data_IF_479761611702
#
_entry.id   IF_479761611702
#
_cell.length_a   1.000
_cell.length_b   1.000
_cell.length_c   1.000
_cell.angle_alpha   90.00
_cell.angle_beta   90.00
_cell.angle_gamma   90.00
#
_symmetry.space_group_name_H-M   'P 1'
#
loop_
_entity.id
_entity.type
_entity.pdbx_description
1 polymer ?
#
# COMPACT_ATOMS: atom_id res chain seq x y z
N UNK A 1 -24.96 23.56 -4.16
CA UNK A 1 -23.51 23.25 -4.64
C UNK A 1 -22.35 22.76 -3.15
N UNK A 2 -22.22 21.53 -3.43
CA UNK A 2 -21.30 20.54 -2.72
C UNK A 2 -20.04 21.34 -2.75
N UNK A 3 -19.41 21.40 -1.12
CA UNK A 3 -17.85 22.35 -1.15
C UNK A 3 -16.95 21.30 -1.77
N UNK A 4 -16.14 21.33 -2.36
CA UNK A 4 -14.77 20.81 -2.89
C UNK A 4 -14.74 19.92 -1.18
N UNK A 5 -14.10 18.62 -1.32
CA UNK A 5 -14.17 18.09 0.09
C UNK A 5 -12.42 18.46 0.34
N UNK A 6 -12.17 19.14 1.03
CA UNK A 6 -10.83 18.91 1.52
C UNK A 6 -10.18 17.77 2.07
N UNK A 7 -8.65 17.36 1.41
CA UNK A 7 -8.25 16.06 1.47
C UNK A 7 -7.98 16.52 2.96
N UNK A 8 -8.32 15.44 4.01
CA UNK A 8 -7.85 15.45 4.91
C UNK A 8 -6.28 15.43 5.47
N UNK A 9 -6.14 16.38 6.19
CA UNK A 9 -4.68 16.53 6.14
C UNK A 9 -4.04 15.14 6.65
N UNK A 10 -2.56 14.92 6.26
CA UNK A 10 -2.02 13.55 7.60
C UNK A 10 -1.89 14.52 8.76
N UNK A 11 -1.87 13.98 9.87
CA UNK A 11 -1.45 14.10 10.85
C UNK A 11 -0.56 13.02 12.10
N UNK A 12 -0.21 13.46 12.95
CA UNK A 12 0.45 12.45 13.71
C UNK A 12 0.17 11.63 14.88
N UNK A 13 -1.41 12.04 14.81
CA UNK A 13 -2.34 11.44 15.61
C UNK A 13 -3.32 10.11 14.51
N UNK A 14 -3.06 10.42 13.77
CA UNK A 14 -3.72 9.47 12.77
C UNK A 14 -2.63 8.20 12.06
N UNK A 15 -1.39 8.07 12.20
CA UNK A 15 -0.18 7.30 12.33
C UNK A 15 -0.29 6.55 13.42
N UNK A 16 -0.37 6.98 14.76
CA UNK A 16 -0.72 6.46 16.25
C UNK A 16 -1.64 5.62 16.16
N UNK A 17 -3.09 5.88 15.55
CA UNK A 17 -4.20 4.86 15.51
C UNK A 17 -3.92 3.96 14.58
N UNK A 18 -3.32 2.56 15.18
CA UNK A 18 -2.41 1.68 14.03
C UNK A 18 -3.76 1.68 13.37
N UNK A 19 -5.34 0.77 14.03
CA UNK A 19 -6.11 0.82 13.74
C UNK A 19 -6.93 1.10 12.74
N UNK A 20 -6.61 2.80 12.62
CA UNK A 20 -7.44 3.76 11.43
C UNK A 20 -6.21 3.69 10.02
N UNK A 21 -5.03 3.67 10.65
CA UNK A 21 -3.90 3.49 9.45
C UNK A 21 -4.02 2.28 8.61
N UNK A 22 -4.28 1.17 9.15
CA UNK A 22 -4.57 -0.33 8.56
C UNK A 22 -6.09 -0.45 8.24
N UNK A 23 -6.99 0.49 8.24
CA UNK A 23 -8.24 0.53 7.98
C UNK A 23 -8.22 0.97 6.58
N UNK A 24 -7.46 2.15 6.77
CA UNK A 24 -7.03 3.35 5.37
C UNK A 24 -6.95 2.67 4.48
N UNK A 25 -5.24 1.71 4.35
CA UNK A 25 -4.60 0.78 3.75
C UNK A 25 -5.34 -0.54 3.22
N UNK A 26 -6.09 -0.84 3.91
CA UNK A 26 -7.00 -2.52 3.61
C UNK A 26 -8.25 -1.69 2.66
N UNK A 27 -8.82 -0.56 2.97
CA UNK A 27 -10.02 -0.35 2.22
C UNK A 27 -9.28 0.47 0.77
N UNK A 28 -8.28 1.21 1.04
CA UNK A 28 -7.68 2.00 -0.76
C UNK A 28 -7.28 0.63 -1.29
N UNK A 29 -6.49 -0.68 -0.84
CA UNK A 29 -5.85 -1.84 -1.44
C UNK A 29 -7.34 -2.81 -2.18
N UNK A 30 -8.42 -2.75 -1.19
CA UNK A 30 -9.99 -3.19 -1.47
C UNK A 30 -10.56 -2.64 -2.62
N UNK A 31 -10.42 -1.22 -2.90
CA UNK A 31 -11.45 -0.53 -3.99
C UNK A 31 -10.50 -0.70 -4.97
N UNK A 32 -9.09 -0.62 -5.23
CA UNK A 32 -8.27 -1.14 -6.36
C UNK A 32 -7.28 -2.34 -6.76
N UNK A 33 -6.67 -2.84 -5.68
CA UNK A 33 -6.04 -4.08 -5.58
C UNK A 33 -6.50 -4.85 -5.75
N UNK A 34 -7.80 -5.06 -5.15
CA UNK A 34 -8.24 -6.67 -4.33
C UNK A 34 -9.18 -6.53 -6.02
N UNK A 35 -9.88 -5.81 -6.48
CA UNK A 35 -10.67 -5.79 -6.82
C UNK A 35 -10.24 -5.15 -8.85
N UNK A 36 -8.95 -5.67 -8.92
CA UNK A 36 -7.96 -5.04 -10.21
C UNK A 36 -8.87 -5.76 -11.23
N UNK A 37 -9.24 -7.47 -11.26
CA UNK A 37 -9.90 -7.65 -12.24
C UNK A 37 -10.97 -7.40 -12.85
N UNK A 38 -11.74 -6.82 -11.61
CA UNK A 38 -13.26 -6.36 -12.05
C UNK A 38 -12.81 -4.82 -12.94
N UNK A 39 -12.08 -4.15 -12.15
CA UNK A 39 -11.62 -2.97 -12.34
C UNK A 39 -11.25 -3.07 -14.14
N UNK A 40 -10.45 -3.66 -14.34
CA UNK A 40 -9.59 -3.87 -15.71
C UNK A 40 -10.57 -4.57 -16.68
N UNK A 41 -11.78 -5.63 -16.23
CA UNK A 41 -12.83 -5.89 -17.10
C UNK A 41 -13.85 -5.00 -17.58
N UNK A 42 -14.15 -3.52 -16.82
CA UNK A 42 -15.00 -2.97 -17.03
C UNK A 42 -14.13 -1.25 -18.12
N UNK A 43 -12.72 -1.76 -18.30
CA UNK A 43 -12.34 -0.95 -19.19
C UNK A 43 -12.60 -1.51 -20.77
N UNK A 44 -12.75 -3.09 -20.77
CA UNK A 44 -13.41 -3.65 -21.76
C UNK A 44 -14.90 -3.12 -21.81
N UNK A 45 -15.28 -2.32 -23.20
CA UNK A 45 -16.77 -1.86 -23.77
C UNK A 45 -17.41 -2.76 -24.78
N UNK A 46 -18.06 -3.79 -24.29
CA UNK A 46 -18.40 -4.72 -25.71
C UNK A 46 -19.36 -4.04 -26.70
N UNK A 47 -19.83 -2.85 -26.07
CA UNK A 47 -21.05 -2.26 -27.21
C UNK A 47 -20.17 -1.00 -28.00
N UNK A 48 -18.86 -1.55 -27.72
CA UNK A 48 -17.88 0.34 -28.93
C UNK A 48 -17.86 -0.50 -29.82
N UNK A 49 -17.61 -2.27 -29.91
CA UNK A 49 -17.37 -3.19 -30.87
C UNK A 49 -19.29 -3.64 -31.69
N UNK A 50 -19.63 -3.17 -32.47
CA UNK A 50 -21.47 -2.89 -32.58
C UNK A 50 -22.05 -4.93 -32.29
N UNK A 51 -22.99 -5.26 -32.00
CA UNK A 51 -22.82 -6.57 -31.90
C UNK A 51 -23.24 -7.39 -33.96
N UNK A 52 -22.74 -8.05 -33.72
CA UNK A 52 -22.47 -9.18 -34.93
C UNK A 52 -23.25 -10.29 -34.65
N UNK A 53 -24.33 -10.39 -35.34
CA UNK A 53 -25.26 -11.71 -35.03
C UNK A 53 -24.51 -13.01 -36.04
N UNK A 54 -23.40 -12.92 -36.49
CA UNK A 54 -22.81 -14.08 -36.87
C UNK A 54 -21.99 -14.58 -35.98
N UNK A 55 -21.55 -13.67 -34.57
CA UNK A 55 -20.94 -13.94 -33.84
C UNK A 55 -21.29 -14.88 -32.43
N UNK A 56 -22.68 -15.30 -32.49
CA UNK A 56 -23.20 -16.15 -31.74
C UNK A 56 -23.57 -17.43 -32.28
N UNK A 57 -22.83 -17.87 -34.04
CA UNK A 57 -23.35 -19.08 -34.81
C UNK A 57 -21.95 -20.23 -34.34
N UNK A 58 -20.73 -19.63 -33.76
CA UNK A 58 -19.88 -20.77 -32.83
C UNK A 58 -19.58 -20.33 -31.92
N UNK A 59 -20.09 -21.65 -30.68
CA UNK A 59 -19.67 -21.45 -29.47
C UNK A 59 -17.94 -21.24 -29.63
N UNK A 60 -17.53 -19.65 -29.19
CA UNK A 60 -16.26 -19.65 -28.95
C UNK A 60 -15.90 -19.71 -27.95
N UNK A 61 -15.45 -21.18 -28.01
CA UNK A 61 -14.49 -21.51 -26.35
C UNK A 61 -12.92 -20.95 -26.95
N UNK A 62 -12.74 -19.60 -26.97
CA UNK A 62 -11.68 -18.63 -27.05
C UNK A 62 -10.33 -19.72 -25.74
N UNK A 63 -9.55 -19.80 -26.17
CA UNK A 63 -8.92 -20.73 -25.06
C UNK A 63 -8.55 -19.59 -23.93
N UNK A 64 -8.12 -20.18 -22.69
CA UNK A 64 -7.72 -19.40 -21.55
C UNK A 64 -7.38 -18.31 -21.72
N UNK A 65 -6.37 -18.21 -22.68
CA UNK A 65 -4.96 -17.34 -22.73
C UNK A 65 -5.32 -16.28 -23.87
N UNK A 66 -6.46 -16.23 -24.65
CA UNK A 66 -7.25 -15.21 -25.59
C UNK A 66 -7.90 -14.32 -25.06
N UNK A 67 -7.94 -13.99 -23.86
CA UNK A 67 -8.99 -13.03 -23.43
C UNK A 67 -8.10 -11.32 -23.81
N UNK A 68 -9.41 -11.40 -24.66
CA UNK A 68 -9.86 -9.96 -25.06
C UNK A 68 -8.59 -8.51 -24.42
N UNK A 69 -7.34 -8.80 -25.29
CA UNK A 69 -6.18 -7.79 -24.36
C UNK A 69 -7.41 -5.90 -24.56
N UNK A 70 -7.19 -5.61 -23.55
CA UNK A 70 -7.79 -4.20 -23.14
C UNK A 70 -6.96 -3.10 -24.37
N UNK A 71 -7.89 -2.09 -24.88
CA UNK A 71 -6.82 -0.93 -26.09
C UNK A 71 -5.97 -0.50 -24.80
N UNK A 72 -4.43 0.13 -25.47
CA UNK A 72 -3.46 0.51 -25.21
C UNK A 72 -3.75 1.58 -24.51
N UNK A 73 -5.04 2.60 -25.35
CA UNK A 73 -5.12 3.85 -24.25
C UNK A 73 -6.09 3.53 -23.23
N UNK A 74 -6.93 2.86 -23.05
CA UNK A 74 -7.91 2.27 -21.91
C UNK A 74 -7.00 2.02 -20.84
N UNK A 75 -6.09 1.22 -20.81
CA UNK A 75 -5.06 0.85 -20.06
C UNK A 75 -3.87 1.92 -19.77
N UNK A 76 -3.59 2.68 -20.81
CA UNK A 76 -2.63 4.11 -20.11
C UNK A 76 -3.34 5.29 -18.97
N UNK A 77 -5.01 5.68 -19.43
CA UNK A 77 -5.37 6.10 -18.50
C UNK A 77 -5.98 5.58 -17.32
N UNK A 78 -6.03 4.21 -17.10
CA UNK A 78 -6.35 3.48 -16.04
C UNK A 78 -5.18 3.39 -15.51
N UNK A 79 -3.77 3.66 -15.57
CA UNK A 79 -2.63 3.51 -14.92
C UNK A 79 -2.20 5.00 -14.55
N UNK A 80 -3.15 5.66 -15.34
CA UNK A 80 -2.23 7.28 -15.01
C UNK A 80 -3.05 8.02 -14.13
N UNK A 81 -4.22 7.72 -14.08
CA UNK A 81 -5.28 8.11 -13.56
C UNK A 81 -6.17 7.75 -11.81
N UNK A 82 -6.14 6.07 -12.73
CA UNK A 82 -6.52 5.33 -11.31
C UNK A 82 -5.06 4.86 -10.80
N UNK A 83 -4.70 4.38 -11.23
CA UNK A 83 -3.67 3.16 -10.43
C UNK A 83 -2.32 3.73 -9.36
N UNK A 84 -1.94 4.94 -10.37
CA UNK A 84 -0.56 5.15 -10.05
C UNK A 84 -1.40 6.47 -8.86
N UNK A 85 -2.15 7.16 -8.91
CA UNK A 85 -2.69 8.04 -7.94
C UNK A 85 -2.54 7.38 -6.54
N UNK A 86 -3.24 6.21 -6.57
CA UNK A 86 -3.87 5.77 -5.54
C UNK A 86 -2.98 4.71 -4.81
N UNK A 87 -1.70 3.98 -5.76
CA UNK A 87 -0.64 4.08 -5.07
C UNK A 87 0.68 4.63 -4.33
N UNK A 88 0.34 5.97 -4.71
CA UNK A 88 1.01 7.37 -4.39
C UNK A 88 0.82 7.54 -3.17
N UNK A 89 -0.56 8.17 -3.07
CA UNK A 89 -1.49 8.50 -2.13
C UNK A 89 -0.55 7.06 -1.05
N UNK A 90 -1.09 5.83 -1.05
CA UNK A 90 -0.58 4.78 -0.14
C UNK A 90 0.87 5.15 0.67
N UNK A 91 2.03 5.33 -0.48
CA UNK A 91 3.13 6.02 -0.43
C UNK A 91 3.49 6.81 0.41
N UNK A 92 2.61 7.75 0.13
CA UNK A 92 2.81 9.33 1.19
C UNK A 92 2.45 9.24 2.45
N UNK A 93 1.10 8.37 2.54
CA UNK A 93 0.89 7.77 4.03
C UNK A 93 2.08 7.56 4.72
N UNK A 94 2.27 6.02 3.93
CA UNK A 94 3.53 5.27 4.66
C UNK A 94 4.89 6.11 4.55
N UNK A 95 5.03 6.98 4.13
CA UNK A 95 6.36 7.96 4.14
C UNK A 95 6.40 8.68 5.58
N UNK A 96 5.25 9.36 5.31
CA UNK A 96 4.74 10.54 6.57
C UNK A 96 4.98 9.75 7.91
N UNK A 97 4.06 8.50 7.94
CA UNK A 97 3.96 7.96 9.21
C UNK A 97 5.64 6.99 9.34
N UNK A 98 6.02 6.87 8.41
CA UNK A 98 7.36 6.75 8.82
C UNK A 98 8.37 7.73 9.34
N UNK A 99 8.10 8.94 8.92
CA UNK A 99 8.78 10.15 9.17
C UNK A 99 8.21 10.07 10.91
N UNK A 100 7.29 10.02 11.09
CA UNK A 100 6.60 10.62 12.62
C UNK A 100 7.24 9.04 13.59
N UNK A 101 6.96 7.98 12.71
CA UNK A 101 8.33 6.73 13.76
C UNK A 101 9.35 7.15 14.33
N UNK A 102 10.29 8.01 13.29
CA UNK A 102 11.46 8.33 13.70
C UNK A 102 11.74 9.57 14.61
N UNK A 103 10.15 10.26 14.78
CA UNK A 103 10.30 11.59 15.47
C UNK A 103 10.20 11.48 17.08
N UNK A 104 10.89 12.05 17.69
CA UNK A 104 10.60 11.59 19.26
C UNK A 104 9.51 12.10 19.85
N UNK A 105 8.73 11.57 20.58
CA UNK A 105 7.58 11.16 20.95
C UNK A 105 7.64 11.93 22.69
N UNK A 106 7.29 13.41 23.01
CA UNK A 106 7.44 13.48 23.94
C UNK A 106 6.24 13.22 25.15
N UNK A 107 5.07 12.83 24.42
CA UNK A 107 4.07 12.83 25.15
C UNK A 107 4.06 11.10 25.36
N UNK A 108 4.80 10.19 25.23
CA UNK A 108 4.64 8.95 25.49
C UNK A 108 4.63 8.69 27.11
N UNK A 109 3.44 7.87 27.37
CA UNK A 109 3.26 7.67 29.11
C UNK A 109 4.42 6.24 29.11
N UNK A 110 4.67 5.33 28.03
CA UNK A 110 5.95 4.32 28.55
C UNK A 110 7.08 4.89 28.32
N UNK A 111 7.20 5.88 28.25
CA UNK A 111 9.08 6.32 28.27
C UNK A 111 9.58 6.49 29.44
N UNK A 112 9.03 7.16 30.06
CA UNK A 112 9.35 7.05 31.46
C UNK A 112 9.08 6.15 32.18
N UNK A 113 8.07 5.37 32.17
CA UNK A 113 8.59 4.03 32.36
C UNK A 113 9.66 2.80 31.91
N UNK A 114 9.65 3.01 31.16
CA UNK A 114 10.81 2.01 30.41
C UNK A 114 11.90 2.63 31.18
N UNK A 115 12.38 3.60 31.30
CA UNK A 115 13.63 4.74 31.85
C UNK A 115 13.79 4.08 32.84
N UNK A 116 12.75 4.06 34.22
CA UNK A 116 12.68 3.24 35.29
C UNK A 116 13.50 1.86 35.46
N UNK A 117 12.42 1.09 34.56
CA UNK A 117 12.31 -0.31 34.42
C UNK A 117 14.15 -0.72 33.74
N UNK A 118 14.70 -0.15 32.88
CA UNK A 118 15.90 0.08 32.44
C UNK A 118 16.84 -0.06 33.45
N UNK A 119 16.52 1.33 34.40
CA UNK A 119 17.78 2.03 35.16
C UNK A 119 17.49 0.38 36.16
N UNK A 120 16.56 -0.35 36.45
CA UNK A 120 16.32 -1.32 37.58
C UNK A 120 16.91 -2.55 37.39
N UNK A 121 17.21 -2.81 36.11
CA UNK A 121 17.46 -3.76 34.93
C UNK A 121 19.51 -4.35 35.34
N UNK A 122 19.73 -2.58 34.75
CA UNK A 122 20.74 -2.64 35.20
C UNK A 122 21.65 -2.75 35.97
N UNK A 123 20.66 -2.09 37.03
CA UNK A 123 21.61 -2.69 38.71
C UNK A 123 21.11 -3.81 38.93
N UNK A 124 20.51 -4.55 38.14
CA UNK A 124 20.73 -6.18 38.96
C UNK A 124 21.62 -7.09 38.91
N UNK A 125 22.52 -8.03 39.44
CA UNK A 125 23.19 -8.84 39.55
C UNK A 125 22.35 -10.11 39.26
N UNK A 126 22.54 -11.26 38.49
CA UNK A 126 21.87 -12.18 37.58
C UNK A 126 23.02 -13.05 37.93
N UNK A 127 22.98 -14.19 38.82
CA UNK A 127 23.40 -15.37 38.93
C UNK A 127 22.29 -16.91 37.90
N UNK A 128 23.31 -16.76 37.24
CA UNK A 128 22.53 -17.95 36.03
C UNK A 128 22.49 -19.15 36.24
N UNK A 129 23.25 -19.56 37.17
CA UNK A 129 23.44 -21.10 38.15
C UNK A 129 22.48 -21.18 39.40
N UNK A 130 21.65 -20.24 39.56
CA UNK A 130 20.75 -20.14 40.16
C UNK A 130 19.25 -19.84 39.39
N UNK A 131 19.62 -19.13 38.52
CA UNK A 131 18.26 -18.86 38.18
C UNK A 131 18.98 -18.82 36.29
N UNK A 132 18.43 -19.51 35.52
CA UNK A 132 18.85 -19.60 34.34
C UNK A 132 17.69 -18.47 33.08
N UNK A 133 16.77 -18.32 34.05
CA UNK A 133 15.43 -17.58 32.90
C UNK A 133 15.56 -15.89 33.46
N UNK A 134 16.09 -15.81 34.96
CA UNK A 134 15.82 -14.53 35.36
C UNK A 134 17.03 -13.43 34.81
N UNK A 135 17.91 -13.85 33.45
CA UNK A 135 18.06 -12.71 32.81
C UNK A 135 17.45 -11.86 31.67
N UNK A 136 16.29 -12.65 31.63
CA UNK A 136 15.43 -12.44 30.33
C UNK A 136 14.39 -10.93 31.08
N UNK A 137 15.14 -9.76 30.28
CA UNK A 137 14.02 -8.54 30.37
C UNK A 137 13.63 -8.49 28.78
N UNK A 138 12.60 -8.00 28.78
CA UNK A 138 11.70 -7.39 27.49
C UNK A 138 11.16 -6.00 28.13
N UNK A 139 11.69 -4.81 27.19
CA UNK A 139 11.68 -3.84 27.39
C UNK A 139 9.96 -3.52 26.87
N UNK A 140 9.22 -2.55 27.66
CA UNK A 140 8.17 -2.10 26.95
C UNK A 140 8.70 -1.34 25.58
N UNK A 141 7.77 -1.87 24.84
CA UNK A 141 7.60 -1.20 23.46
C UNK A 141 7.04 0.59 23.72
N UNK A 142 7.89 1.55 22.93
CA UNK A 142 7.73 3.05 22.76
C UNK A 142 6.63 2.58 21.97
N UNK A 143 5.57 3.57 21.46
CA UNK A 143 4.32 4.28 20.70
C UNK A 143 5.09 3.86 19.05
N UNK A 144 5.85 5.12 19.20
CA UNK A 144 7.16 5.08 17.62
C UNK A 144 7.66 3.83 17.83
N UNK A 145 8.42 2.95 18.13
CA UNK A 145 8.54 1.88 17.77
C UNK A 145 7.58 0.74 17.50
N UNK A 146 6.58 0.93 17.79
CA UNK A 146 5.59 -0.13 17.54
C UNK A 146 5.07 0.19 16.35
N UNK A 147 4.96 1.42 15.91
CA UNK A 147 4.23 2.12 14.61
C UNK A 147 5.58 1.88 13.56
N UNK A 148 6.53 1.98 14.21
CA UNK A 148 7.93 2.08 13.36
C UNK A 148 7.88 0.36 12.32
N UNK A 149 7.28 -0.80 13.25
CA UNK A 149 7.02 -2.10 13.02
C UNK A 149 5.75 -2.57 11.81
N UNK A 150 4.96 -1.19 12.55
CA UNK A 150 3.55 -1.88 11.75
C UNK A 150 3.92 -1.14 10.76
N UNK A 151 4.58 -0.10 10.36
CA UNK A 151 4.79 0.68 8.66
C UNK A 151 5.52 -0.08 8.27
N UNK A 152 6.89 -0.66 8.78
CA UNK A 152 7.65 -1.81 7.94
C UNK A 152 6.96 -3.06 7.78
N UNK A 153 5.95 -3.63 8.31
CA UNK A 153 5.62 -4.73 7.94
C UNK A 153 4.60 -4.18 6.69
N UNK A 154 3.40 -2.74 6.89
CA UNK A 154 2.67 -2.67 6.10
C UNK A 154 3.22 -2.28 4.37
N UNK A 155 4.95 -1.82 4.48
CA UNK A 155 5.50 -1.60 3.26
C UNK A 155 5.76 -2.81 2.42
N UNK A 156 6.11 -3.89 3.43
CA UNK A 156 6.37 -5.25 2.78
C UNK A 156 4.98 -5.78 1.93
N UNK A 157 3.81 -5.72 2.90
CA UNK A 157 2.43 -6.12 2.33
C UNK A 157 1.96 -5.44 1.27
N UNK A 158 2.64 -3.68 0.87
CA UNK A 158 2.22 -3.18 -0.42
C UNK A 158 2.90 -3.44 -1.54
N UNK A 159 4.55 -3.93 -1.00
CA UNK A 159 5.58 -4.28 -2.05
C UNK A 159 4.81 -5.47 -2.95
N UNK A 160 4.32 -6.33 -2.24
CA UNK A 160 3.66 -7.86 -2.33
C UNK A 160 1.99 -7.45 -3.42
N UNK A 161 1.43 -6.35 -2.62
CA UNK A 161 0.35 -5.98 -3.58
C UNK A 161 0.71 -5.91 -4.84
N UNK A 162 1.90 -4.63 -5.07
CA UNK A 162 1.73 -3.70 -6.05
C UNK A 162 2.22 -4.87 -7.28
N UNK A 163 3.48 -5.70 -6.83
CA UNK A 163 4.02 -6.71 -7.75
C UNK A 163 2.90 -8.01 -8.57
N UNK A 164 1.88 -8.26 -7.38
CA UNK A 164 0.74 -8.92 -7.83
C UNK A 164 -0.29 -8.01 -9.02
N UNK A 165 -0.62 -6.76 -8.64
CA UNK A 165 -2.10 -6.46 -9.32
C UNK A 165 -1.14 -5.41 -10.83
N UNK A 166 0.39 -5.02 -10.67
CA UNK A 166 1.21 -5.51 -11.61
C UNK A 166 1.24 -6.37 -12.65
N UNK A 167 1.45 -7.23 -11.97
CA UNK A 167 1.62 -8.90 -13.14
C UNK A 167 0.03 -8.73 -14.03
N UNK A 168 -0.79 -8.83 -12.73
CA UNK A 168 -2.39 -8.58 -13.64
C UNK A 168 -2.46 -7.71 -15.16
N UNK A 169 -1.87 -6.90 -14.46
CA UNK A 169 -2.09 -5.47 -15.52
C UNK A 169 -1.12 -5.69 -16.99
N UNK A 170 -0.56 -6.44 -16.29
CA UNK A 170 0.73 -6.79 -17.41
C UNK A 170 0.07 -7.72 -18.58
N UNK A 171 -0.43 -8.84 -18.07
CA UNK A 171 -0.98 -9.97 -18.76
C UNK A 171 -2.26 -9.56 -19.56
N UNK A 172 -3.09 -7.99 -19.10
CA UNK A 172 -4.47 -7.74 -19.67
C UNK A 172 -4.30 -6.10 -20.79
N UNK A 173 -2.83 -5.20 -20.23
CA UNK A 173 -2.94 -4.02 -20.89
C UNK A 173 -1.86 -4.47 -22.26
N UNK A 174 -1.08 -5.70 -22.27
CA UNK A 174 0.04 -5.75 -22.99
C UNK A 174 1.18 -5.96 -22.87
N UNK A 175 1.55 -6.55 -21.65
CA UNK A 175 3.17 -6.83 -22.08
C UNK A 175 3.86 -6.01 -21.66
N UNK A 176 4.26 -5.14 -20.46
CA UNK A 176 5.00 -4.15 -19.92
C UNK A 176 6.20 -4.72 -19.29
N UNK A 177 7.52 -5.51 -19.92
CA UNK A 177 8.34 -6.09 -19.53
C UNK A 177 9.36 -5.58 -18.05
N UNK A 178 8.57 -4.29 -17.71
CA UNK A 178 9.51 -2.99 -16.32
C UNK A 178 8.52 -3.49 -15.00
N UNK A 179 9.25 -3.72 -14.22
CA UNK A 179 9.16 -3.38 -12.93
C UNK A 179 7.70 -2.73 -12.86
N UNK A 180 6.66 -2.74 -11.37
CA UNK A 180 6.45 -1.34 -11.05
C UNK A 180 6.87 -0.37 -10.50
N UNK A 181 7.99 -0.95 -10.23
CA UNK A 181 8.76 0.49 -9.21
C UNK A 181 9.20 1.63 -10.36
N UNK A 182 9.81 0.96 -11.68
CA UNK A 182 10.24 2.05 -12.40
C UNK A 182 8.91 2.36 -13.20
N UNK A 183 8.11 2.28 -13.76
CA UNK A 183 6.68 2.51 -14.33
C UNK A 183 6.11 3.49 -13.34
N UNK A 184 6.02 3.48 -12.17
CA UNK A 184 5.63 4.59 -11.03
C UNK A 184 6.68 5.62 -10.54
N UNK A 185 7.67 5.54 -11.10
CA UNK A 185 8.98 6.73 -10.78
C UNK A 185 8.52 7.26 -12.09
N UNK A 186 8.59 6.78 -13.49
CA UNK A 186 8.31 7.30 -14.43
C UNK A 186 7.18 8.38 -14.38
N UNK A 187 5.87 7.84 -14.19
CA UNK A 187 4.19 8.61 -13.95
C UNK A 187 4.96 9.84 -13.15
N UNK A 188 5.50 9.50 -11.94
CA UNK A 188 6.30 10.40 -10.97
C UNK A 188 7.03 11.71 -11.66
N UNK A 189 7.97 11.89 -12.54
CA UNK A 189 8.66 12.26 -13.28
C UNK A 189 7.81 12.88 -14.28
N UNK A 190 6.65 12.64 -15.12
CA UNK A 190 6.24 13.06 -15.83
C UNK A 190 5.09 14.54 -15.05
N UNK A 191 4.61 13.72 -13.52
CA UNK A 191 3.75 14.79 -12.95
C UNK A 191 5.08 16.11 -12.84
N UNK A 192 5.75 15.91 -11.92
CA UNK A 192 6.92 16.94 -12.03
C UNK A 192 7.00 17.76 -12.95
N UNK A 193 7.22 17.23 -14.85
CA UNK A 193 7.52 17.96 -15.39
C UNK A 193 6.10 18.77 -16.13
N UNK A 194 5.17 18.82 -15.11
CA UNK A 194 3.85 19.31 -15.98
C UNK A 194 3.95 20.91 -15.82
N UNK A 195 3.46 21.53 -17.56
CA UNK A 195 3.94 22.83 -18.03
C UNK A 195 3.31 24.08 -16.31
N UNK A 196 4.08 24.88 -16.32
CA UNK A 196 3.74 26.12 -15.51
C UNK A 196 2.89 26.83 -16.33
#
# INVERSE_FOLDING_TARGET
>A
MSKPYDRPELTPQFCFNQTALRDFLRLSRATIDDSITQNLNSLLTPASVGFDPSSTSTRSTLPPGTRRQIPATSCDYFKDRVLFPSWQMRSDVLSYCASVATSSDPDDPVSILREVEDAKVRERIVDERLDPYSARYFPKELRTEMLANVVRNERMVENIIRTRTWSLVGERCGGEARGFEDALNDWRKGQEGGPQ
#
